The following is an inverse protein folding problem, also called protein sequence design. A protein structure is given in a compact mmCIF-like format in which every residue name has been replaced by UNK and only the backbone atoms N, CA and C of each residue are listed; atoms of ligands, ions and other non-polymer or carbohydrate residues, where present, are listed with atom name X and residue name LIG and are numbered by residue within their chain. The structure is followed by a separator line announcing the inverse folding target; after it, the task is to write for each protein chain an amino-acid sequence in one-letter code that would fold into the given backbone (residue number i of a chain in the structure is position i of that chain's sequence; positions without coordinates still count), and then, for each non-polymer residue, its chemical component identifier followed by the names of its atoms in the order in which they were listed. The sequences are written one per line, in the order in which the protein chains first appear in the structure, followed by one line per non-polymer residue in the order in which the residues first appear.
data_IF_944887139214
#
_entry.id   IF_944887139214
#
_cell.length_a   1.000
_cell.length_b   1.000
_cell.length_c   1.000
_cell.angle_alpha   90.00
_cell.angle_beta   90.00
_cell.angle_gamma   90.00
#
_symmetry.space_group_name_H-M   'P 1'
#
loop_
_entity.id
_entity.type
_entity.pdbx_description
1 polymer ?
#
# COMPACT_ATOMS: atom_id res chain seq x y z
N UNK A 1 -71.71 -13.19 38.90
CA UNK A 1 -70.25 -12.20 38.73
C UNK A 1 -69.29 -12.22 39.45
N UNK A 2 -69.16 -12.97 40.47
CA UNK A 2 -68.26 -13.22 41.19
C UNK A 2 -66.90 -14.36 40.67
N UNK A 3 -67.95 -14.66 39.61
CA UNK A 3 -66.29 -15.82 38.97
C UNK A 3 -65.56 -14.49 38.02
N UNK A 4 -66.07 -14.12 37.40
CA UNK A 4 -65.44 -12.78 36.48
C UNK A 4 -64.38 -12.23 37.05
N UNK A 5 -64.32 -11.54 38.43
CA UNK A 5 -63.52 -10.80 39.53
C UNK A 5 -62.38 -11.62 39.44
N UNK A 6 -62.59 -13.10 40.04
CA UNK A 6 -61.55 -14.02 40.46
C UNK A 6 -60.59 -14.28 39.21
N UNK A 7 -60.80 -14.32 38.05
CA UNK A 7 -60.23 -14.73 36.60
C UNK A 7 -59.65 -13.59 36.39
N UNK A 8 -59.69 -12.15 36.51
CA UNK A 8 -59.04 -11.25 36.57
C UNK A 8 -57.61 -11.06 37.31
N UNK A 9 -58.33 -11.30 38.73
CA UNK A 9 -57.08 -11.12 39.70
C UNK A 9 -56.02 -12.59 39.59
N UNK A 10 -56.50 -13.81 39.44
CA UNK A 10 -55.33 -14.74 38.59
C UNK A 10 -54.63 -13.82 37.63
N UNK A 11 -55.27 -13.37 36.28
CA UNK A 11 -54.54 -12.74 35.13
C UNK A 11 -53.30 -12.09 35.54
N UNK A 12 -54.07 -10.89 36.41
CA UNK A 12 -53.07 -9.76 36.94
C UNK A 12 -51.81 -10.45 37.86
N UNK A 13 -51.96 -11.73 38.37
CA UNK A 13 -50.80 -12.51 39.06
C UNK A 13 -49.56 -12.95 38.06
N UNK A 14 -50.58 -13.46 37.01
CA UNK A 14 -49.81 -13.93 35.71
C UNK A 14 -49.05 -13.16 35.38
N UNK A 15 -49.39 -11.80 35.32
CA UNK A 15 -48.97 -10.59 34.08
C UNK A 15 -47.65 -10.57 35.33
N UNK A 16 -47.92 -10.11 36.66
CA UNK A 16 -47.06 -9.57 36.93
C UNK A 16 -45.71 -11.15 37.25
N UNK A 17 -46.23 -11.82 37.37
CA UNK A 17 -44.85 -13.06 37.32
C UNK A 17 -44.23 -13.06 35.85
N UNK A 18 -44.72 -12.80 34.74
CA UNK A 18 -44.03 -12.88 33.19
C UNK A 18 -42.94 -11.46 33.33
N UNK A 19 -43.66 -10.46 34.02
CA UNK A 19 -43.02 -8.83 34.28
C UNK A 19 -41.72 -9.57 35.04
N UNK A 20 -41.73 -9.72 35.94
CA UNK A 20 -40.66 -10.35 36.86
C UNK A 20 -39.58 -11.30 35.81
N UNK A 21 -40.30 -12.12 35.12
CA UNK A 21 -39.01 -13.22 34.45
C UNK A 21 -38.46 -12.22 33.32
N UNK A 22 -39.22 -11.13 32.54
CA UNK A 22 -38.61 -10.43 31.46
C UNK A 22 -37.60 -9.55 31.81
N UNK A 23 -37.60 -9.17 33.31
CA UNK A 23 -36.78 -8.40 33.49
C UNK A 23 -35.78 -8.74 34.10
N UNK A 24 -35.64 -10.65 34.93
CA UNK A 24 -34.30 -11.28 35.09
C UNK A 24 -33.73 -11.27 34.18
N UNK A 25 -34.21 -11.92 32.88
CA UNK A 25 -33.46 -12.18 31.50
C UNK A 25 -32.80 -10.76 31.12
N UNK A 26 -33.71 -9.67 31.04
CA UNK A 26 -33.01 -8.32 30.58
C UNK A 26 -31.85 -8.30 31.24
N UNK A 27 -31.69 -8.23 32.55
CA UNK A 27 -30.88 -7.94 33.59
C UNK A 27 -29.54 -8.89 33.56
N UNK A 28 -29.36 -10.06 33.00
CA UNK A 28 -28.94 -11.01 33.47
C UNK A 28 -28.05 -10.82 31.73
N UNK A 29 -28.97 -10.34 30.92
CA UNK A 29 -28.16 -10.10 29.31
C UNK A 29 -27.11 -9.06 29.18
N UNK A 30 -27.83 -7.77 30.25
CA UNK A 30 -27.08 -6.23 30.78
C UNK A 30 -25.38 -6.76 31.38
N UNK A 31 -25.93 -7.67 31.93
CA UNK A 31 -24.83 -8.38 33.39
C UNK A 31 -23.80 -9.23 32.18
N UNK A 32 -23.77 -10.06 31.66
CA UNK A 32 -23.46 -10.50 30.23
C UNK A 32 -22.67 -9.34 29.04
N UNK A 33 -22.96 -8.50 28.57
CA UNK A 33 -23.04 -7.67 27.74
C UNK A 33 -21.68 -6.47 28.89
N UNK A 34 -22.15 -6.00 29.97
CA UNK A 34 -21.19 -5.48 31.14
C UNK A 34 -19.77 -6.02 31.55
N UNK A 35 -20.13 -7.61 32.00
CA UNK A 35 -19.27 -8.34 31.95
C UNK A 35 -18.19 -9.15 31.14
N UNK A 36 -18.67 -8.32 29.88
CA UNK A 36 -17.58 -8.83 28.78
C UNK A 36 -16.97 -7.96 28.64
N UNK A 37 -14.88 -7.99 29.44
CA UNK A 37 -13.92 -7.06 29.16
C UNK A 37 -14.02 -6.10 27.78
N UNK A 38 -13.90 -4.79 28.02
CA UNK A 38 -13.77 -4.80 26.72
C UNK A 38 -12.91 -5.21 25.49
N UNK A 39 -13.07 -5.73 24.32
CA UNK A 39 -12.24 -6.30 23.46
C UNK A 39 -11.35 -5.12 23.04
N UNK A 40 -10.10 -4.57 23.30
CA UNK A 40 -9.63 -3.02 22.91
C UNK A 40 -8.67 -3.90 21.86
N UNK A 41 -8.95 -3.89 20.67
CA UNK A 41 -8.12 -4.56 19.56
C UNK A 41 -6.62 -3.58 19.36
N UNK A 42 -5.47 -4.45 20.32
CA UNK A 42 -5.03 -3.99 19.86
C UNK A 42 -3.87 -4.19 18.59
N UNK A 43 -3.76 -2.62 18.23
CA UNK A 43 -2.94 -2.24 17.02
C UNK A 43 -1.39 -2.66 17.63
N UNK A 44 -1.08 -3.12 16.36
CA UNK A 44 0.82 -3.94 16.42
C UNK A 44 1.52 -2.30 16.73
N UNK A 45 1.86 -2.15 17.63
CA UNK A 45 3.02 -0.93 18.22
C UNK A 45 3.64 -1.17 16.35
N UNK A 46 3.66 0.67 15.68
CA UNK A 46 4.75 0.21 14.79
C UNK A 46 5.56 0.99 15.49
N UNK A 47 6.88 0.50 15.64
CA UNK A 47 8.52 1.21 15.89
C UNK A 47 8.55 2.60 15.28
N UNK A 48 8.40 3.73 15.68
CA UNK A 48 8.81 5.12 15.11
C UNK A 48 9.85 4.67 13.92
N UNK A 49 9.60 4.46 13.03
CA UNK A 49 10.76 4.96 11.67
C UNK A 49 12.07 5.26 12.14
N UNK A 50 12.96 4.30 12.30
CA UNK A 50 14.24 4.94 12.91
C UNK A 50 14.87 5.66 11.59
N UNK A 51 15.81 6.83 11.97
CA UNK A 51 16.31 7.58 11.40
C UNK A 51 16.88 6.78 10.21
N UNK A 52 17.94 5.51 10.42
CA UNK A 52 18.22 4.88 9.44
C UNK A 52 17.38 4.29 8.11
N UNK A 53 16.19 3.99 8.70
CA UNK A 53 15.60 3.08 7.77
C UNK A 53 14.86 3.97 6.90
N UNK A 54 14.80 5.08 7.66
CA UNK A 54 14.36 6.61 6.22
C UNK A 54 15.64 7.05 5.36
N UNK A 55 16.85 6.97 6.04
CA UNK A 55 17.91 7.21 5.29
C UNK A 55 18.57 6.06 4.29
N UNK A 56 17.98 4.56 4.31
CA UNK A 56 18.12 3.77 3.43
C UNK A 56 17.28 3.92 2.21
N UNK A 57 16.09 4.64 2.42
CA UNK A 57 14.99 4.68 1.62
C UNK A 57 15.07 5.60 0.42
N UNK A 58 15.94 6.96 0.88
CA UNK A 58 16.65 8.05 0.52
C UNK A 58 18.08 7.68 -0.25
N UNK A 59 18.83 6.93 0.34
CA UNK A 59 19.98 6.30 -0.06
C UNK A 59 19.39 5.54 -1.78
N UNK A 60 18.31 4.70 -1.68
CA UNK A 60 18.43 3.92 -2.85
C UNK A 60 17.56 4.59 -4.11
N UNK A 61 16.82 6.09 -3.72
CA UNK A 61 16.58 6.82 -4.87
C UNK A 61 17.32 7.58 -5.41
N UNK A 62 18.56 7.82 -4.46
CA UNK A 62 19.86 9.01 -5.16
C UNK A 62 20.17 7.87 -5.83
N UNK A 63 20.84 6.35 -5.51
CA UNK A 63 21.41 5.81 -6.49
C UNK A 63 20.68 5.39 -7.74
N UNK A 64 19.44 5.30 -7.56
CA UNK A 64 19.18 4.97 -8.52
C UNK A 64 18.92 6.48 -9.96
N UNK A 65 19.64 7.66 -9.34
CA UNK A 65 19.22 8.65 -10.09
C UNK A 65 21.10 8.80 -10.61
N UNK A 66 21.92 8.61 -9.90
CA UNK A 66 23.30 8.46 -10.26
C UNK A 66 23.34 7.36 -11.29
N UNK A 67 22.83 5.96 -11.38
CA UNK A 67 22.97 4.98 -12.06
C UNK A 67 22.68 5.79 -13.80
N UNK A 68 21.60 6.21 -14.12
CA UNK A 68 20.74 7.06 -15.18
C UNK A 68 21.57 7.99 -15.06
N UNK A 69 22.38 8.76 -14.85
CA UNK A 69 22.79 9.50 -15.82
C UNK A 69 24.03 9.24 -15.90
N UNK A 70 25.03 8.24 -15.07
CA UNK A 70 26.07 7.38 -15.59
C UNK A 70 25.24 6.97 -17.15
N UNK A 71 24.73 6.18 -16.98
CA UNK A 71 24.72 5.70 -18.13
C UNK A 71 24.28 6.34 -19.58
N UNK A 72 23.72 7.61 -18.92
CA UNK A 72 23.27 8.55 -20.58
C UNK A 72 25.10 9.06 -20.95
N UNK A 73 25.66 9.27 -19.53
CA UNK A 73 27.23 9.81 -20.43
C UNK A 73 27.58 8.90 -20.98
N UNK A 74 27.70 7.51 -20.47
CA UNK A 74 28.29 6.35 -21.16
C UNK A 74 27.98 6.18 -22.95
N UNK A 75 26.88 6.76 -22.82
CA UNK A 75 25.85 6.28 -24.08
C UNK A 75 26.28 7.40 -25.15
N UNK A 76 26.07 9.03 -24.36
CA UNK A 76 27.05 9.53 -25.23
C UNK A 76 28.00 9.59 -25.61
N UNK A 77 29.14 9.33 -24.94
CA UNK A 77 30.52 8.85 -25.12
C UNK A 77 30.56 7.71 -26.44
N UNK A 78 30.17 6.69 -26.13
CA UNK A 78 29.77 5.85 -27.35
C UNK A 78 29.80 6.19 -28.34
N UNK A 79 28.43 6.82 -28.61
CA UNK A 79 27.95 7.32 -29.36
C UNK A 79 29.03 8.30 -30.48
N UNK A 80 29.55 9.06 -29.64
CA UNK A 80 30.46 10.17 -30.34
C UNK A 80 31.90 9.47 -30.49
N UNK A 81 32.50 8.51 -30.28
CA UNK A 81 33.24 8.03 -30.71
C UNK A 81 32.78 7.13 -32.17
N UNK A 82 31.92 6.30 -31.65
CA UNK A 82 31.11 5.62 -32.96
C UNK A 82 31.20 6.90 -34.26
N UNK A 83 30.79 8.04 -33.76
CA UNK A 83 30.27 9.10 -34.88
C UNK A 83 31.65 9.15 -35.70
N UNK A 84 32.43 10.18 -34.71
CA UNK A 84 34.19 9.99 -34.95
C UNK A 84 34.83 8.73 -36.04
N UNK A 85 34.47 7.79 -36.03
CA UNK A 85 35.04 7.04 -36.64
C UNK A 85 34.69 6.79 -38.00
N UNK A 86 32.93 7.17 -38.19
CA UNK A 86 31.90 6.72 -39.50
C UNK A 86 32.62 7.97 -40.23
N UNK A 87 32.90 9.64 -39.40
CA UNK A 87 32.98 10.75 -40.22
C UNK A 87 34.77 10.42 -40.96
N UNK A 88 35.58 9.69 -40.21
CA UNK A 88 36.88 9.26 -40.91
C UNK A 88 36.94 8.28 -41.87
N UNK A 89 35.58 7.31 -41.83
CA UNK A 89 36.04 6.24 -42.24
C UNK A 89 35.38 7.21 -44.01
N UNK A 90 34.14 7.81 -43.97
CA UNK A 90 33.45 8.44 -45.22
C UNK A 90 34.27 9.35 -45.70
N UNK A 91 35.19 10.21 -45.21
CA UNK A 91 36.42 11.32 -45.74
C UNK A 91 37.66 10.44 -46.54
N UNK A 92 37.79 9.21 -45.95
CA UNK A 92 38.87 8.31 -46.46
C UNK A 92 38.02 7.41 -47.61
N UNK A 93 36.89 7.02 -47.97
CA UNK A 93 36.27 6.60 -48.82
C UNK A 93 36.08 7.70 -49.66
N UNK A 94 35.57 8.54 -49.83
CA UNK A 94 35.35 9.84 -50.53
C UNK A 94 36.82 10.06 -51.39
N UNK A 95 38.06 10.62 -50.37
CA UNK A 95 39.01 10.61 -51.41
C UNK A 95 39.57 9.41 -52.44
N UNK A 96 39.23 8.16 -51.34
CA UNK A 96 39.76 6.67 -52.20
C UNK A 96 38.72 6.75 -53.53
N UNK A 97 37.67 7.04 -53.56
CA UNK A 97 37.10 7.08 -54.79
C UNK A 97 37.25 8.16 -55.79
N UNK A 98 37.56 9.63 -55.55
CA UNK A 98 37.75 10.81 -56.17
C UNK A 98 39.07 10.34 -56.55
N UNK A 99 40.49 10.01 -56.10
CA UNK A 99 41.49 9.59 -56.71
C UNK A 99 41.97 8.73 -57.47
N UNK A 100 41.79 7.50 -56.35
CA UNK A 100 42.43 6.02 -57.40
C UNK A 100 41.08 5.49 -58.32
N UNK A 101 39.88 6.07 -58.68
CA UNK A 101 38.33 6.12 -59.63
C UNK A 101 38.66 6.82 -60.34
N UNK A 102 38.77 8.20 -60.15
CA UNK A 102 39.19 9.10 -60.45
C UNK A 102 40.14 9.32 -62.00
N UNK A 103 40.86 8.87 -62.04
CA UNK A 103 42.50 8.76 -62.48
C UNK A 103 42.21 7.90 -63.15
N UNK A 104 41.15 7.15 -63.55
CA UNK A 104 40.85 5.63 -64.66
C UNK A 104 39.90 6.30 -65.90
N UNK A 105 40.10 7.68 -65.89
CA UNK A 105 39.68 8.35 -67.51
C UNK A 105 40.62 8.83 -67.98
#
# INVERSE_FOLDING_TARGET
MSSANSREEELRRREKELEERELAMRLRELEAEVNQPPFHKTVKHQPPETRFQRWKRNAIKIASFVGIVIGVIAAIRIASALATIFIVVAIAFALYKVFIEGQKF
#
